data_IF_231562584895
#
_entry.id   IF_231562584895
#
_cell.length_a   1.000
_cell.length_b   1.000
_cell.length_c   1.000
_cell.angle_alpha   90.00
_cell.angle_beta   90.00
_cell.angle_gamma   90.00
#
_symmetry.space_group_name_H-M   'P 1'
#
loop_
_entity.id
_entity.type
_entity.pdbx_description
1 polymer ?
#
# COMPACT_ATOMS: atom_id res chain seq x y z
N UNK A 1 -1.41 -13.17 -16.76
CA UNK A 1 -1.63 -13.74 -18.56
C UNK A 1 -2.56 -13.14 -19.37
N UNK A 2 -2.47 -12.58 -20.18
CA UNK A 2 -3.67 -12.03 -21.34
C UNK A 2 -4.79 -13.29 -21.68
N UNK A 3 -4.14 -14.44 -21.48
CA UNK A 3 -5.38 -15.45 -21.38
C UNK A 3 -5.87 -15.71 -19.79
N UNK A 4 -6.17 -15.04 -19.05
CA UNK A 4 -6.79 -15.07 -17.52
C UNK A 4 -6.00 -16.18 -16.87
N UNK A 5 -4.93 -16.53 -16.84
CA UNK A 5 -4.74 -17.61 -15.71
C UNK A 5 -3.67 -16.79 -14.78
N UNK A 6 -3.95 -17.13 -13.87
CA UNK A 6 -3.38 -16.94 -12.22
C UNK A 6 -2.16 -17.72 -12.58
N UNK A 7 -1.03 -16.75 -11.93
CA UNK A 7 0.26 -17.88 -11.60
C UNK A 7 0.74 -17.53 -10.52
N UNK A 8 0.26 -16.76 -9.76
CA UNK A 8 0.56 -16.73 -7.97
C UNK A 8 -0.72 -15.72 -7.59
N UNK A 9 -1.46 -16.43 -6.46
CA UNK A 9 -2.51 -15.13 -5.63
C UNK A 9 -1.89 -15.33 -3.99
N UNK A 10 -1.79 -14.66 -3.61
CA UNK A 10 -1.31 -14.56 -1.53
C UNK A 10 -2.47 -13.31 -1.09
N UNK A 11 -3.32 -14.27 0.16
CA UNK A 11 -3.63 -12.98 0.45
C UNK A 11 -3.23 -12.91 2.25
N UNK A 12 -2.90 -11.96 2.34
CA UNK A 12 -2.39 -10.89 3.32
C UNK A 12 -3.07 -10.60 4.23
N UNK A 13 -3.00 -11.14 5.82
CA UNK A 13 -4.08 -10.17 6.97
C UNK A 13 -5.24 -11.37 7.04
N UNK A 14 -5.80 -12.41 6.63
CA UNK A 14 -6.80 -13.53 7.00
C UNK A 14 -8.20 -12.83 6.51
N UNK A 15 -8.29 -11.46 5.79
CA UNK A 15 -9.79 -10.88 5.75
C UNK A 15 -9.95 -11.22 4.43
N UNK A 16 -11.17 -12.15 4.13
CA UNK A 16 -11.61 -12.55 2.95
C UNK A 16 -12.03 -11.08 2.52
N UNK A 17 -11.53 -11.34 0.90
CA UNK A 17 -12.22 -10.18 -0.29
C UNK A 17 -13.64 -10.65 -0.55
N UNK A 18 -14.13 -8.90 -0.03
CA UNK A 18 -15.81 -9.57 -0.36
C UNK A 18 -16.20 -9.36 -2.10
N UNK A 19 -16.67 -10.02 -2.59
CA UNK A 19 -16.77 -9.97 -3.99
C UNK A 19 -15.96 -10.31 -5.18
N UNK A 20 -15.98 -10.17 -5.90
CA UNK A 20 -14.78 -10.60 -7.02
C UNK A 20 -13.88 -8.91 -7.65
N UNK A 21 -13.38 -8.31 -6.98
CA UNK A 21 -12.93 -6.99 -7.07
C UNK A 21 -11.53 -6.74 -8.79
N UNK A 22 -11.15 -8.19 -8.54
CA UNK A 22 -10.47 -8.43 -9.85
C UNK A 22 -10.76 -8.62 -10.88
N UNK A 23 -12.01 -9.47 -11.49
CA UNK A 23 -13.18 -9.50 -12.11
C UNK A 23 -13.49 -8.32 -12.66
N UNK A 24 -13.63 -7.68 -11.80
CA UNK A 24 -14.71 -6.02 -12.42
C UNK A 24 -13.37 -5.37 -12.84
N UNK A 25 -11.87 -5.21 -12.19
CA UNK A 25 -10.86 -4.81 -12.78
C UNK A 25 -10.27 -5.20 -14.50
N UNK A 26 -10.85 -6.75 -14.48
CA UNK A 26 -10.23 -6.94 -15.59
C UNK A 26 -11.55 -6.32 -16.70
N UNK A 27 -12.24 -6.62 -16.73
CA UNK A 27 -13.93 -6.01 -17.21
C UNK A 27 -13.68 -5.08 -17.34
N UNK A 28 -13.36 -3.80 -16.88
CA UNK A 28 -13.17 -2.33 -16.64
C UNK A 28 -12.55 -1.92 -16.99
N UNK A 29 -11.01 -2.39 -16.75
CA UNK A 29 -9.52 -1.53 -16.48
C UNK A 29 -8.93 -2.37 -18.10
N UNK A 30 -8.71 -3.41 -18.17
CA UNK A 30 -8.07 -4.00 -19.12
C UNK A 30 -9.07 -4.37 -19.79
N UNK A 31 -10.00 -4.65 -20.01
CA UNK A 31 -10.65 -4.63 -21.42
C UNK A 31 -11.34 -2.91 -22.21
N UNK A 32 -11.65 -2.10 -21.41
CA UNK A 32 -11.67 -0.92 -21.73
C UNK A 32 -11.14 0.06 -21.81
N UNK A 33 -9.66 -0.09 -22.37
CA UNK A 33 -8.50 0.46 -22.47
C UNK A 33 -7.91 2.13 -21.69
N UNK A 34 -8.62 1.63 -20.42
CA UNK A 34 -8.73 2.74 -19.54
C UNK A 34 -7.33 2.39 -18.63
N UNK A 35 -5.71 2.23 -19.40
CA UNK A 35 -4.37 1.90 -19.17
C UNK A 35 -3.98 3.16 -18.65
N UNK A 36 -4.19 4.12 -18.93
CA UNK A 36 -3.49 5.73 -18.59
C UNK A 36 -4.35 5.42 -16.36
N UNK A 37 -5.41 4.97 -15.98
CA UNK A 37 -5.06 5.09 -14.81
C UNK A 37 -4.13 3.41 -14.17
N UNK A 38 -3.87 4.10 -12.94
CA UNK A 38 -3.09 2.78 -12.09
C UNK A 38 -3.79 2.44 -10.97
N UNK A 39 -5.06 2.99 -10.77
CA UNK A 39 -5.57 2.61 -9.68
C UNK A 39 -7.32 2.96 -9.81
N UNK A 40 -7.98 1.63 -9.39
CA UNK A 40 -9.48 1.70 -9.51
C UNK A 40 -9.90 1.34 -7.95
N UNK A 41 -10.82 1.87 -7.60
CA UNK A 41 -11.57 1.99 -6.46
C UNK A 41 -12.87 1.64 -6.62
N UNK A 42 -13.39 0.25 -5.89
CA UNK A 42 -14.45 -0.06 -5.95
C UNK A 42 -14.94 -0.52 -4.47
N UNK A 43 -16.01 0.05 -3.73
CA UNK A 43 -16.43 -0.16 -2.54
C UNK A 43 -15.97 0.71 -1.72
N UNK A 44 -15.08 -0.84 -0.85
CA UNK A 44 -13.87 -0.35 0.10
C UNK A 44 -12.32 -0.61 0.01
N UNK A 45 -12.61 -1.29 -1.58
CA UNK A 45 -11.61 -1.12 -1.80
C UNK A 45 -10.33 -0.72 -3.08
N UNK A 46 -9.21 -0.47 -3.12
CA UNK A 46 -8.55 -0.22 -4.24
C UNK A 46 -7.55 -0.56 -4.44
N UNK A 47 -7.30 -0.84 -5.94
CA UNK A 47 -6.77 -2.03 -6.82
C UNK A 47 -5.42 -0.98 -7.16
N UNK A 48 -4.39 -1.83 -7.21
CA UNK A 48 -3.56 -0.98 -8.32
C UNK A 48 -2.75 -2.19 -9.03
N UNK A 49 -2.16 -1.72 -10.27
CA UNK A 49 -1.68 -2.45 -11.12
C UNK A 49 -0.72 -1.71 -11.78
N UNK A 50 0.50 -3.32 -12.48
CA UNK A 50 1.54 -2.97 -12.81
C UNK A 50 1.23 -4.12 -14.10
N UNK A 51 1.79 -3.42 -15.23
CA UNK A 51 1.65 -4.56 -16.76
C UNK A 51 3.56 -4.46 -16.78
N UNK A 52 3.51 -5.64 -17.52
CA UNK A 52 5.09 -6.56 -18.14
C UNK A 52 4.56 -6.58 -19.10
N UNK A 53 4.54 -5.62 -20.20
CA UNK A 53 4.20 -6.36 -21.74
C UNK A 53 4.86 -7.25 -22.30
N UNK A 54 6.46 -7.42 -22.15
CA UNK A 54 7.52 -8.68 -22.71
C UNK A 54 7.17 -9.53 -22.01
N UNK A 55 6.52 -9.92 -21.21
CA UNK A 55 5.77 -11.56 -20.67
C UNK A 55 4.27 -11.57 -20.43
N UNK A 56 3.52 -10.57 -20.99
CA UNK A 56 2.15 -10.40 -21.08
C UNK A 56 1.70 -10.59 -20.02
N UNK A 57 2.31 -10.07 -18.17
CA UNK A 57 1.47 -10.32 -17.31
C UNK A 57 0.92 -8.71 -16.39
N UNK A 58 0.01 -9.41 -15.30
CA UNK A 58 -0.31 -8.13 -14.88
C UNK A 58 -0.30 -8.90 -13.28
N UNK A 59 0.17 -7.56 -12.92
CA UNK A 59 0.34 -7.36 -11.40
C UNK A 59 -0.71 -6.73 -10.77
N UNK A 60 -1.32 -6.92 -9.58
CA UNK A 60 -2.47 -6.91 -9.22
C UNK A 60 -2.16 -7.11 -7.73
N UNK A 61 -2.53 -5.34 -6.66
CA UNK A 61 -2.66 -5.51 -5.33
C UNK A 61 -3.83 -4.38 -4.80
N UNK A 62 -4.63 -5.90 -4.27
CA UNK A 62 -6.12 -5.10 -3.66
C UNK A 62 -5.78 -5.14 -2.15
N UNK A 63 -6.17 -3.72 -1.73
CA UNK A 63 -6.02 -3.01 -0.55
C UNK A 63 -7.31 -2.71 0.20
N UNK A 64 -7.11 -2.23 1.25
CA UNK A 64 -8.83 -1.57 2.11
C UNK A 64 -8.06 -0.05 1.88
N UNK A 65 -8.90 0.86 1.43
CA UNK A 65 -9.25 2.68 1.87
C UNK A 65 -8.57 3.26 2.65
N UNK A 66 -8.59 2.46 3.33
CA UNK A 66 -7.75 2.71 5.04
C UNK A 66 -6.06 3.26 5.29
N UNK A 67 -5.63 3.16 4.04
CA UNK A 67 -3.65 2.72 4.28
C UNK A 67 -3.36 4.19 3.11
N UNK A 68 -2.45 4.70 4.23
CA UNK A 68 -1.80 5.92 3.12
C UNK A 68 -0.78 5.10 1.75
N UNK A 69 -1.48 5.44 0.64
CA UNK A 69 -0.84 5.13 -0.34
C UNK A 69 0.34 5.13 -1.18
N UNK A 70 1.51 5.78 -0.21
CA UNK A 70 2.56 6.03 -1.17
C UNK A 70 3.39 5.04 -1.08
N UNK A 71 3.68 4.25 -0.40
CA UNK A 71 4.34 2.75 -0.42
C UNK A 71 4.36 1.67 -1.20
N UNK A 72 2.65 1.76 -1.69
CA UNK A 72 2.38 0.74 -2.22
C UNK A 72 2.89 0.91 -3.99
N UNK A 73 2.77 1.51 -4.47
CA UNK A 73 3.64 2.09 -6.01
C UNK A 73 5.13 1.35 -5.49
N UNK A 74 6.16 1.48 -4.25
CA UNK A 74 7.27 1.15 -4.65
C UNK A 74 6.97 0.01 -4.45
N UNK A 75 6.33 -0.91 -3.30
CA UNK A 75 6.01 -2.49 -3.22
C UNK A 75 5.94 -2.78 -4.72
N UNK A 76 4.36 -2.38 -5.51
CA UNK A 76 4.46 -3.18 -6.67
C UNK A 76 5.88 -3.31 -7.37
N UNK A 77 6.22 -1.97 -7.61
CA UNK A 77 7.47 -2.05 -8.50
C UNK A 77 8.54 -3.20 -8.00
N UNK A 78 8.63 -3.33 -6.69
CA UNK A 78 9.84 -4.37 -5.96
C UNK A 78 8.99 -5.96 -6.41
N UNK A 79 7.81 -6.14 -6.24
CA UNK A 79 6.75 -7.22 -6.42
C UNK A 79 7.45 -7.22 -7.60
N UNK A 80 7.11 -6.52 -8.90
CA UNK A 80 7.44 -6.82 -10.18
C UNK A 80 8.46 -7.29 -10.49
N UNK A 81 9.50 -6.30 -10.33
CA UNK A 81 11.24 -6.39 -10.39
C UNK A 81 11.70 -7.86 -9.89
N UNK A 82 11.36 -8.24 -8.90
CA UNK A 82 11.91 -9.33 -8.01
C UNK A 82 10.93 -10.45 -8.55
N UNK A 83 9.99 -10.83 -9.23
CA UNK A 83 9.21 -11.74 -9.61
C UNK A 83 9.65 -11.90 -11.10
N UNK A 84 9.66 -10.94 -11.64
CA UNK A 84 9.60 -10.85 -13.13
C UNK A 84 11.41 -11.45 -13.20
N UNK A 85 12.48 -11.10 -12.22
CA UNK A 85 13.75 -11.54 -12.65
C UNK A 85 13.99 -12.76 -11.56
N UNK A 86 13.64 -13.51 -10.81
CA UNK A 86 12.97 -14.90 -10.28
C UNK A 86 12.82 -15.99 -11.49
N UNK A 87 11.87 -15.27 -11.55
CA UNK A 87 11.07 -16.44 -13.08
C UNK A 87 11.09 -16.59 -14.45
N UNK A 88 12.02 -15.36 -14.43
CA UNK A 88 12.05 -14.87 -16.52
C UNK A 88 12.80 -16.02 -16.94
N UNK A 89 13.40 -17.34 -17.32
CA UNK A 89 13.60 -18.12 -17.58
C UNK A 89 12.49 -19.05 -17.86
N UNK A 90 11.37 -19.03 -16.72
CA UNK A 90 10.34 -19.99 -16.75
C UNK A 90 8.95 -18.94 -17.69
N UNK A 91 9.24 -18.04 -17.65
CA UNK A 91 8.34 -17.54 -19.02
C UNK A 91 8.67 -17.45 -20.46
N UNK A 92 9.43 -18.37 -20.96
CA UNK A 92 9.75 -18.41 -21.88
C UNK A 92 9.42 -19.73 -22.34
N UNK A 93 9.40 -20.59 -21.12
CA UNK A 93 8.56 -22.13 -21.64
C UNK A 93 7.31 -22.20 -21.48
N UNK A 94 6.23 -22.28 -22.63
CA UNK A 94 4.81 -22.19 -22.65
C UNK A 94 4.22 -24.10 -22.43
N UNK A 95 3.72 -24.40 -21.99
CA UNK A 95 2.70 -23.50 -21.22
C UNK A 95 3.13 -22.66 -19.58
N UNK A 96 3.00 -21.55 -19.44
CA UNK A 96 2.84 -21.16 -18.00
C UNK A 96 2.25 -21.52 -17.11
N UNK A 97 0.93 -21.60 -17.43
CA UNK A 97 -0.39 -22.02 -16.54
C UNK A 97 0.58 -23.84 -16.04
N UNK A 98 1.12 -24.52 -16.77
CA UNK A 98 1.66 -25.76 -15.97
C UNK A 98 2.98 -25.51 -14.63
N UNK A 99 3.42 -24.55 -14.58
CA UNK A 99 4.49 -23.87 -14.08
C UNK A 99 4.06 -23.55 -12.71
N UNK A 100 4.62 -24.12 -11.47
CA UNK A 100 4.65 -23.97 -10.35
C UNK A 100 5.36 -22.40 -10.15
N UNK A 101 4.62 -21.64 -9.44
CA UNK A 101 5.06 -20.12 -8.98
C UNK A 101 5.11 -20.05 -7.55
N UNK A 102 6.45 -20.42 -6.90
CA UNK A 102 6.47 -20.12 -5.59
C UNK A 102 7.48 -18.96 -4.88
N UNK A 103 6.11 -18.02 -4.88
CA UNK A 103 6.83 -16.39 -4.01
C UNK A 103 6.25 -15.99 -2.61
N UNK A 104 5.97 -17.27 -1.89
CA UNK A 104 5.74 -16.90 -0.44
C UNK A 104 6.90 -16.28 0.57
N UNK A 105 7.79 -16.91 0.15
CA UNK A 105 9.08 -16.08 1.11
C UNK A 105 9.30 -14.96 0.66
N UNK A 106 9.57 -14.89 -0.38
CA UNK A 106 9.89 -13.12 -1.34
C UNK A 106 8.79 -12.12 -0.85
N UNK A 107 7.69 -12.51 -0.99
CA UNK A 107 6.17 -11.55 -1.07
C UNK A 107 6.61 -11.17 0.55
N UNK A 108 6.53 -12.25 1.67
CA UNK A 108 6.93 -11.83 2.89
C UNK A 108 7.74 -11.40 3.10
N UNK A 109 8.92 -11.24 2.79
CA UNK A 109 10.20 -10.73 3.16
C UNK A 109 10.03 -9.22 2.38
N UNK A 110 9.48 -8.68 0.81
CA UNK A 110 9.42 -7.56 0.75
C UNK A 110 8.31 -6.77 1.54
N UNK A 111 7.33 -7.43 1.88
CA UNK A 111 6.08 -7.01 3.04
C UNK A 111 6.95 -6.44 3.78
N UNK A 112 7.49 -7.15 4.85
CA UNK A 112 8.23 -6.94 5.81
C UNK A 112 8.84 -5.59 5.90
N UNK A 113 9.64 -5.73 4.95
CA UNK A 113 10.62 -4.47 4.77
C UNK A 113 10.20 -3.35 4.64
N UNK A 114 8.56 -3.29 3.77
CA UNK A 114 8.00 -1.98 3.43
C UNK A 114 7.61 -1.49 4.44
N UNK A 115 6.67 -2.39 5.27
CA UNK A 115 5.99 -2.41 6.26
C UNK A 115 6.96 -1.37 7.39
N UNK A 116 8.37 -2.05 7.22
CA UNK A 116 9.67 -1.29 8.38
C UNK A 116 9.99 -0.18 8.20
N UNK A 117 10.07 0.03 6.40
CA UNK A 117 10.26 1.50 6.29
C UNK A 117 9.03 2.51 5.98
N UNK A 118 8.05 2.22 6.17
CA UNK A 118 6.32 2.76 6.20
C UNK A 118 6.44 3.31 7.55
N UNK A 119 6.92 2.53 8.75
CA UNK A 119 6.91 2.83 10.08
C UNK A 119 7.31 3.73 10.71
N UNK A 120 8.88 3.90 9.62
CA UNK A 120 10.37 4.64 10.08
C UNK A 120 9.60 5.84 9.67
N UNK A 121 9.48 5.75 8.16
CA UNK A 121 8.88 7.44 7.98
C UNK A 121 7.72 7.88 8.85
N UNK A 122 6.85 7.35 9.05
CA UNK A 122 5.58 8.09 9.82
C UNK A 122 6.58 8.24 11.51
N UNK A 123 7.34 7.77 12.07
CA UNK A 123 8.00 8.06 12.93
C UNK A 123 9.05 9.45 13.42
N UNK A 124 9.64 9.18 11.68
CA UNK A 124 10.48 10.86 11.30
C UNK A 124 10.07 12.20 11.10
N UNK A 125 8.60 11.90 10.74
CA UNK A 125 7.83 12.39 10.82
C UNK A 125 7.29 13.25 11.87
N UNK A 126 6.74 12.03 12.49
CA UNK A 126 6.58 12.79 14.48
C UNK A 126 7.77 13.76 15.20
N UNK A 127 8.45 13.07 15.15
CA UNK A 127 10.04 13.84 15.24
C UNK A 127 10.48 14.67 14.76
N UNK A 128 10.25 14.95 13.72
CA UNK A 128 10.73 16.07 13.21
C UNK A 128 9.55 17.66 13.05
N UNK A 129 8.57 17.17 13.20
CA UNK A 129 7.61 17.71 14.10
C UNK A 129 7.38 18.33 16.02
N UNK A 130 7.71 17.33 16.19
CA UNK A 130 8.01 17.54 17.85
C UNK A 130 9.55 18.87 18.21
N UNK A 131 10.36 18.43 17.51
CA UNK A 131 11.44 19.07 17.20
C UNK A 131 11.32 21.02 16.69
N UNK A 132 10.39 21.10 16.16
CA UNK A 132 10.07 22.16 15.23
C UNK A 132 9.75 23.57 16.20
N UNK A 133 10.14 24.56 15.66
CA UNK A 133 9.83 26.13 16.94
C UNK A 133 8.48 25.96 17.41
N UNK A 134 7.73 25.34 16.24
CA UNK A 134 5.97 25.18 16.38
C UNK A 134 5.49 24.49 17.25
N UNK A 135 5.94 23.44 17.55
CA UNK A 135 5.80 22.51 18.75
C UNK A 135 5.78 23.21 20.28
N UNK A 136 7.26 24.03 20.27
CA UNK A 136 7.08 24.96 21.82
C UNK A 136 6.26 25.76 21.92
N UNK A 137 5.96 26.30 20.86
CA UNK A 137 4.89 27.62 20.90
C UNK A 137 3.82 26.86 21.08
N UNK A 138 3.06 25.56 20.73
CA UNK A 138 2.05 25.25 20.91
C UNK A 138 2.02 25.25 22.76
N UNK A 139 2.94 24.52 22.94
CA UNK A 139 3.36 23.74 24.53
C UNK A 139 3.46 25.30 25.30
N UNK A 140 3.92 25.95 24.94
CA UNK A 140 4.04 27.72 25.81
C UNK A 140 2.94 28.20 25.53
N UNK A 141 1.68 27.95 24.77
CA UNK A 141 0.84 28.59 24.41
C UNK A 141 -0.22 28.10 25.41
N UNK A 142 -0.31 26.89 25.68
CA UNK A 142 -1.39 25.47 26.34
C UNK A 142 -1.12 25.87 27.64
N UNK A 143 0.34 26.00 28.47
CA UNK A 143 0.90 26.40 29.70
C UNK A 143 0.17 27.34 29.97
N UNK A 144 0.24 28.57 29.26
CA UNK A 144 0.18 30.28 29.63
C UNK A 144 -1.52 29.69 29.80
N UNK A 145 -2.49 28.85 29.16
CA UNK A 145 -3.86 29.43 29.01
C UNK A 145 -4.36 28.36 30.28
N UNK A 146 -3.56 27.57 30.67
CA UNK A 146 -3.98 26.87 31.75
C UNK A 146 -3.55 27.69 33.06
N UNK A 147 -2.23 28.75 33.40
CA UNK A 147 -1.96 29.09 34.36
C UNK A 147 -3.37 30.02 34.74
N UNK A 148 -3.35 31.37 33.57
CA UNK A 148 -4.37 32.00 33.42
C UNK A 148 -5.76 31.40 33.75
N UNK A 149 -6.17 30.45 33.31
CA UNK A 149 -8.18 29.58 33.89
C UNK A 149 -7.59 29.33 35.17
N UNK A 150 -7.11 29.31 35.96
CA UNK A 150 -6.23 28.67 36.81
C UNK A 150 -6.15 29.44 38.28
N UNK A 151 -5.74 31.07 37.16
CA UNK A 151 -6.08 32.06 38.12
C UNK A 151 -7.19 32.67 38.54
N UNK A 152 -8.02 32.36 36.93
CA UNK A 152 -9.59 33.11 37.14
C UNK A 152 -10.34 32.42 38.15
N UNK A 153 -10.20 30.60 37.84
CA UNK A 153 -10.80 30.46 39.00
C UNK A 153 -10.27 30.28 40.40
N UNK A 154 -9.33 30.71 40.65
CA UNK A 154 -9.62 30.70 42.07
C UNK A 154 -9.63 32.47 43.03
N UNK A 155 -9.86 33.27 41.85
CA UNK A 155 -10.03 34.87 41.79
C UNK A 155 -12.06 34.70 41.87
N UNK A 156 -12.38 33.25 41.73
CA UNK A 156 -14.01 33.32 41.40
C UNK A 156 -14.27 32.84 42.96
N UNK A 157 -13.63 32.65 43.56
CA UNK A 157 -13.67 32.01 45.23
C UNK A 157 -13.70 32.64 46.38
N UNK A 158 -13.44 33.86 46.25
CA UNK A 158 -13.11 34.51 47.22
C UNK A 158 -14.09 35.67 46.93
#
# INVERSE_FOLDING_TARGET
HVGGTVLYASEIGGKAIKGDPIDDLVRTVLLEERIGDKTFKKDTYELRWALVNEFDLVFVIVYSQAVSMMWLDELLETLKNTFVTMFRSRFASVPLGISKFEFDRDLKAILARHEVDAQARKKKGQKAFDDTKLADDIRTAAQKKEAEAARAAKKAKE
#
